data_IF_700632289426
#
_entry.id   IF_700632289426
#
_cell.length_a   1.000
_cell.length_b   1.000
_cell.length_c   1.000
_cell.angle_alpha   90.00
_cell.angle_beta   90.00
_cell.angle_gamma   90.00
#
_symmetry.space_group_name_H-M   'P 1'
#
loop_
_entity.id
_entity.type
_entity.pdbx_description
1 polymer ?
#
# COMPACT_ATOMS: atom_id res chain seq x y z
N UNK A 1 -7.86 15.62 -7.05
CA UNK A 1 -7.63 14.87 -5.61
C UNK A 1 -6.73 13.59 -6.07
N UNK A 2 -5.52 12.94 -5.60
CA UNK A 2 -4.22 12.00 -6.05
C UNK A 2 -4.84 10.67 -6.51
N UNK A 3 -4.42 10.09 -7.32
CA UNK A 3 -4.68 8.44 -7.67
C UNK A 3 -3.59 7.77 -7.93
N UNK A 4 -4.01 6.60 -7.01
CA UNK A 4 -2.82 5.35 -6.55
C UNK A 4 -2.24 5.33 -7.53
N UNK A 5 -2.53 5.04 -8.84
CA UNK A 5 -1.29 4.32 -9.87
C UNK A 5 -0.78 5.41 -9.91
N UNK A 6 -0.76 7.04 -10.76
CA UNK A 6 -0.01 7.94 -11.63
C UNK A 6 0.16 8.41 -9.75
N UNK A 7 0.33 8.83 -9.05
CA UNK A 7 0.52 9.73 -8.07
C UNK A 7 1.56 8.81 -6.82
N UNK A 8 1.79 7.60 -6.60
CA UNK A 8 2.01 6.93 -5.45
C UNK A 8 3.33 5.51 -6.44
N UNK A 9 2.97 4.83 -7.53
CA UNK A 9 3.00 4.03 -8.07
C UNK A 9 3.96 3.59 -9.21
N UNK A 10 3.37 4.76 -10.21
CA UNK A 10 4.12 4.81 -11.80
C UNK A 10 5.47 5.19 -11.80
N UNK A 11 6.26 5.46 -10.96
CA UNK A 11 7.83 5.72 -10.77
C UNK A 11 8.34 3.86 -10.65
N UNK A 12 7.81 2.98 -9.98
CA UNK A 12 8.57 2.33 -9.54
C UNK A 12 8.12 1.22 -10.57
N UNK A 13 9.79 0.30 -11.03
CA UNK A 13 9.38 -0.64 -12.20
C UNK A 13 8.42 -1.57 -11.83
N UNK A 14 7.81 -2.14 -13.03
CA UNK A 14 6.86 -3.44 -12.75
C UNK A 14 7.27 -4.17 -12.40
N UNK A 15 7.11 -5.27 -11.36
CA UNK A 15 7.49 -6.78 -10.89
C UNK A 15 6.01 -7.97 -10.62
N UNK A 16 6.51 -8.73 -11.28
CA UNK A 16 5.30 -9.78 -10.95
C UNK A 16 5.82 -10.88 -9.40
N UNK A 17 4.52 -11.59 -9.58
CA UNK A 17 4.53 -12.20 -8.30
C UNK A 17 5.68 -13.03 -7.99
N UNK A 18 6.60 -12.82 -6.81
CA UNK A 18 8.16 -13.71 -6.06
C UNK A 18 8.93 -12.95 -7.10
N UNK A 19 9.02 -11.58 -7.66
CA UNK A 19 9.87 -10.98 -8.69
C UNK A 19 10.00 -9.83 -7.47
N UNK A 20 11.11 -8.69 -7.71
CA UNK A 20 11.88 -7.96 -6.78
C UNK A 20 13.00 -8.39 -5.74
N UNK A 21 13.26 -7.24 -5.12
CA UNK A 21 14.63 -7.46 -3.71
C UNK A 21 14.13 -6.93 -2.25
N UNK A 22 14.51 -7.71 -1.50
CA UNK A 22 14.45 -6.92 0.10
C UNK A 22 15.12 -5.99 0.65
N UNK A 23 16.54 -6.32 -0.10
CA UNK A 23 17.50 -5.69 0.35
C UNK A 23 18.67 -4.92 -0.70
N UNK A 24 17.84 -5.41 -1.95
CA UNK A 24 18.83 -4.12 -3.36
C UNK A 24 18.09 -3.21 -3.87
N UNK A 25 19.28 -2.53 -3.94
CA UNK A 25 18.69 -1.37 -4.83
C UNK A 25 18.06 -1.02 -5.91
N UNK A 26 16.28 -0.09 -6.02
CA UNK A 26 15.44 0.09 -6.56
C UNK A 26 15.73 1.10 -7.73
N UNK A 27 16.08 1.07 -9.02
CA UNK A 27 15.82 2.51 -9.58
C UNK A 27 14.08 3.01 -9.99
N UNK A 28 14.43 4.29 -9.80
CA UNK A 28 12.81 4.39 -10.32
C UNK A 28 12.72 4.99 -11.65
N UNK A 29 11.76 4.70 -12.35
CA UNK A 29 11.53 4.60 -13.84
C UNK A 29 11.52 6.07 -13.95
N UNK A 30 10.62 6.63 -13.01
CA UNK A 30 10.28 8.52 -13.88
C UNK A 30 11.18 9.31 -12.92
N UNK A 31 11.88 10.77 -13.46
CA UNK A 31 12.31 11.63 -12.14
C UNK A 31 11.28 12.16 -11.28
N UNK A 32 12.25 12.76 -9.94
CA UNK A 32 11.50 13.16 -9.54
C UNK A 32 10.24 14.34 -9.46
N UNK A 33 10.37 15.29 -9.97
CA UNK A 33 10.07 16.42 -11.12
C UNK A 33 8.87 15.76 -11.62
N UNK A 34 8.54 14.95 -12.55
CA UNK A 34 6.94 13.99 -12.66
C UNK A 34 6.16 13.72 -11.89
N UNK A 35 6.78 13.85 -10.70
CA UNK A 35 6.17 12.83 -9.19
C UNK A 35 5.99 14.13 -7.98
N UNK A 36 4.88 15.40 -8.48
CA UNK A 36 4.36 16.34 -7.42
C UNK A 36 4.59 15.71 -6.24
N UNK A 37 3.17 14.61 -6.18
CA UNK A 37 2.84 14.25 -4.57
C UNK A 37 3.90 13.64 -4.05
N UNK A 38 4.68 12.40 -4.37
CA UNK A 38 5.86 12.27 -3.70
C UNK A 38 6.86 13.08 -3.60
N UNK A 39 7.11 14.01 -3.90
CA UNK A 39 8.05 15.24 -3.60
C UNK A 39 7.32 16.07 -2.76
N UNK A 40 6.23 16.58 -2.59
CA UNK A 40 5.11 17.40 -1.68
C UNK A 40 5.15 16.35 -0.11
N UNK A 41 4.72 15.16 -0.31
CA UNK A 41 4.57 14.50 0.73
C UNK A 41 5.87 14.35 1.47
N UNK A 42 7.25 14.48 1.33
CA UNK A 42 8.51 13.39 1.68
C UNK A 42 8.96 12.00 1.41
N UNK A 43 7.65 11.28 0.51
CA UNK A 43 8.29 10.25 0.44
C UNK A 43 9.00 10.07 -0.40
N UNK A 44 9.17 10.59 -1.95
CA UNK A 44 10.61 10.28 -2.10
C UNK A 44 11.35 11.93 -2.40
N UNK A 45 12.93 11.30 -1.56
CA UNK A 45 13.52 12.28 -1.23
C UNK A 45 14.59 12.71 -2.85
N UNK A 46 15.57 13.08 -2.21
CA UNK A 46 16.98 13.26 -3.04
C UNK A 46 17.41 12.06 -4.07
N UNK A 47 17.18 10.87 -2.80
CA UNK A 47 18.07 9.56 -3.68
C UNK A 47 17.36 9.50 -5.19
N UNK A 48 17.81 8.82 -6.29
CA UNK A 48 17.12 8.25 -7.40
C UNK A 48 16.90 6.39 -7.13
N UNK A 49 16.62 6.12 -6.17
CA UNK A 49 16.26 4.83 -5.52
C UNK A 49 15.55 4.65 -4.44
N UNK A 50 15.36 3.49 -4.67
CA UNK A 50 14.56 2.88 -3.04
C UNK A 50 14.38 1.56 -3.00
N UNK A 51 14.51 1.03 -1.92
CA UNK A 51 14.63 -0.76 -1.71
C UNK A 51 13.17 -0.98 -1.07
N UNK A 52 13.39 -2.43 -1.12
CA UNK A 52 12.22 -2.69 -0.47
C UNK A 52 10.82 -3.40 -1.17
N UNK A 53 11.28 -3.51 -2.76
CA UNK A 53 9.93 -3.56 -3.87
C UNK A 53 10.28 -4.71 -4.11
N UNK A 54 9.81 -5.94 -3.44
CA UNK A 54 9.09 -7.21 -3.91
C UNK A 54 7.95 -7.44 -3.16
N UNK A 55 7.48 -7.95 -4.20
CA UNK A 55 6.22 -8.85 -4.05
C UNK A 55 5.69 -10.41 -3.56
N UNK A 56 5.09 -10.65 -3.04
CA UNK A 56 4.76 -12.17 -2.41
C UNK A 56 4.63 -12.79 -3.77
N UNK A 57 5.31 -14.25 -3.83
CA UNK A 57 5.16 -15.22 -4.66
C UNK A 57 3.66 -15.12 -5.50
N UNK A 58 2.81 -15.22 -4.49
CA UNK A 58 1.30 -15.84 -4.70
C UNK A 58 1.16 -16.83 -4.77
N UNK A 59 0.46 -18.37 -4.09
CA UNK A 59 0.32 -19.58 -4.92
C UNK A 59 -0.89 -19.35 -6.40
N UNK A 60 -0.63 -20.48 -7.16
CA UNK A 60 -1.71 -20.38 -8.18
C UNK A 60 -2.83 -20.34 -8.12
N UNK A 61 -3.43 -20.74 -7.14
CA UNK A 61 -5.09 -20.70 -6.69
C UNK A 61 -5.33 -19.01 -6.32
N UNK A 62 -4.47 -17.97 -5.62
CA UNK A 62 -4.27 -16.74 -4.96
C UNK A 62 -4.14 -16.16 -6.73
N UNK A 63 -3.80 -16.24 -7.50
CA UNK A 63 -3.47 -15.60 -8.81
C UNK A 63 -4.47 -15.80 -9.72
N UNK A 64 -4.75 -16.89 -10.05
CA UNK A 64 -6.59 -17.00 -10.47
C UNK A 64 -7.46 -16.28 -9.70
N UNK A 65 -7.41 -16.20 -8.65
CA UNK A 65 -8.92 -15.23 -7.72
C UNK A 65 -8.60 -13.64 -7.99
N UNK A 66 -6.85 -13.29 -8.18
CA UNK A 66 -6.74 -12.21 -8.43
C UNK A 66 -6.68 -11.84 -9.62
N UNK A 67 -6.77 -12.53 -10.64
CA UNK A 67 -7.45 -12.45 -11.96
C UNK A 67 -8.86 -11.64 -12.33
N UNK A 68 -9.63 -13.09 -12.05
CA UNK A 68 -10.49 -12.83 -12.23
C UNK A 68 -11.19 -11.26 -11.13
N UNK A 69 -10.40 -11.02 -10.01
CA UNK A 69 -10.84 -9.96 -9.08
C UNK A 69 -10.11 -8.81 -9.80
N UNK A 70 -9.33 -8.83 -10.35
CA UNK A 70 -8.72 -7.33 -11.62
C UNK A 70 -9.77 -7.32 -12.73
N UNK A 71 -10.29 -8.16 -13.51
CA UNK A 71 -10.95 -8.75 -14.66
C UNK A 71 -12.50 -7.98 -13.61
N UNK A 72 -13.05 -8.38 -12.97
CA UNK A 72 -14.25 -7.66 -12.20
C UNK A 72 -14.46 -6.24 -11.68
N UNK A 73 -13.10 -6.27 -11.41
CA UNK A 73 -12.89 -4.52 -11.10
C UNK A 73 -12.61 -3.44 -12.57
N UNK A 74 -12.05 -4.16 -13.08
CA UNK A 74 -12.10 -3.42 -14.85
C UNK A 74 -13.25 -3.31 -15.21
N UNK A 75 -14.89 -4.04 -15.20
CA UNK A 75 -15.93 -3.86 -14.84
C UNK A 75 -16.91 -3.19 -14.16
N UNK A 76 -16.57 -2.73 -13.32
CA UNK A 76 -17.00 -2.00 -12.29
C UNK A 76 -17.87 -2.38 -11.58
N UNK A 77 -17.07 -3.79 -11.11
CA UNK A 77 -17.56 -4.97 -9.93
C UNK A 77 -16.68 -5.50 -8.79
N UNK A 78 -16.99 -5.88 -8.18
CA UNK A 78 -16.79 -6.21 -7.29
C UNK A 78 -16.68 -8.00 -6.92
N UNK A 79 -15.44 -8.67 -6.73
CA UNK A 79 -15.68 -10.15 -6.93
C UNK A 79 -16.23 -10.52 -5.41
N UNK A 80 -17.06 -11.47 -5.44
CA UNK A 80 -17.15 -11.93 -4.01
C UNK A 80 -17.05 -13.04 -3.77
N UNK A 81 -16.57 -13.73 -2.81
CA UNK A 81 -15.96 -15.24 -2.26
C UNK A 81 -16.88 -16.19 -2.09
N UNK A 82 -17.97 -15.89 -1.88
CA UNK A 82 -19.36 -17.00 -1.99
C UNK A 82 -19.55 -17.15 -3.64
N UNK A 83 -19.41 -16.25 -4.65
CA UNK A 83 -19.30 -16.44 -6.15
C UNK A 83 -18.35 -17.01 -6.78
N UNK A 84 -17.25 -17.43 -6.06
CA UNK A 84 -16.03 -17.90 -6.95
C UNK A 84 -16.45 -19.65 -7.03
N UNK A 85 -15.69 -20.08 -8.20
CA UNK A 85 -15.63 -21.30 -8.44
C UNK A 85 -15.29 -22.30 -7.39
N UNK A 86 -16.31 -23.31 -6.47
CA UNK A 86 -15.87 -24.04 -5.05
C UNK A 86 -14.01 -24.40 -5.36
N UNK A 87 -14.40 -25.40 -5.82
CA UNK A 87 -12.57 -25.36 -5.96
C UNK A 87 -11.42 -24.35 -6.14
N UNK A 88 -11.72 -23.01 -6.14
CA UNK A 88 -11.13 -21.78 -5.77
C UNK A 88 -11.48 -21.48 -4.42
N UNK A 89 -12.22 -21.85 -3.38
CA UNK A 89 -12.71 -21.65 -1.99
C UNK A 89 -12.05 -22.49 -1.44
N UNK A 90 -10.93 -21.94 -0.81
CA UNK A 90 -9.94 -22.78 0.08
C UNK A 90 -10.15 -22.27 1.36
N UNK A 91 -11.17 -20.85 2.11
CA UNK A 91 -10.85 -20.48 3.04
C UNK A 91 -12.29 -21.48 3.71
N UNK A 92 -12.43 -22.09 5.09
CA UNK A 92 -13.56 -22.41 6.09
C UNK A 92 -14.50 -21.54 5.98
N UNK A 93 -14.28 -20.38 5.95
CA UNK A 93 -15.32 -19.50 5.95
C UNK A 93 -15.98 -18.96 4.58
N UNK A 94 -16.82 -19.36 4.48
CA UNK A 94 -17.60 -18.67 3.01
C UNK A 94 -18.54 -17.90 3.24
N UNK A 95 -18.93 -17.41 4.48
CA UNK A 95 -20.45 -16.44 4.77
C UNK A 95 -19.96 -15.25 4.91
N UNK A 96 -18.44 -15.22 5.64
CA UNK A 96 -18.28 -13.63 6.12
C UNK A 96 -16.92 -13.55 5.44
N UNK A 97 -16.77 -11.95 5.32
CA UNK A 97 -15.47 -11.24 4.68
C UNK A 97 -15.41 -11.93 2.99
N UNK A 98 -16.73 -11.71 2.62
CA UNK A 98 -16.91 -12.23 1.02
C UNK A 98 -16.30 -11.23 0.03
N UNK A 99 -15.71 -10.20 0.64
CA UNK A 99 -15.14 -8.82 -0.11
C UNK A 99 -13.31 -9.12 -0.04
N UNK A 100 -12.77 -10.39 0.66
CA UNK A 100 -11.41 -10.32 1.26
C UNK A 100 -11.04 -10.07 -0.13
N UNK A 101 -10.83 -10.48 -1.35
CA UNK A 101 -9.87 -10.07 -2.51
C UNK A 101 -10.53 -8.90 -2.90
N UNK A 102 -9.75 -8.23 -2.45
CA UNK A 102 -10.05 -6.60 -3.09
C UNK A 102 -8.84 -5.86 -3.72
N UNK A 103 -9.28 -5.79 -4.82
CA UNK A 103 -8.11 -4.55 -5.95
C UNK A 103 -8.00 -3.20 -5.41
N UNK A 104 -6.87 -2.76 -4.92
CA UNK A 104 -6.70 -1.38 -5.00
C UNK A 104 -7.03 -0.18 -6.29
N UNK A 105 -8.17 0.42 -5.50
CA UNK A 105 -8.50 1.67 -6.80
C UNK A 105 -7.50 2.54 -6.96
N UNK A 106 -7.33 2.04 -8.34
CA UNK A 106 -6.02 2.53 -9.49
C UNK A 106 -6.46 3.85 -8.96
N UNK A 107 -7.36 4.55 -9.62
CA UNK A 107 -8.06 6.13 -9.67
C UNK A 107 -8.90 6.87 -8.65
N UNK A 108 -8.56 6.17 -7.33
CA UNK A 108 -9.05 6.36 -6.30
C UNK A 108 -7.59 6.44 -4.96
N UNK A 109 -8.15 6.41 -3.64
CA UNK A 109 -7.63 5.96 -2.68
C UNK A 109 -7.42 4.39 -2.05
N UNK A 110 -6.04 3.93 -1.19
CA UNK A 110 -6.35 2.73 -0.85
C UNK A 110 -7.00 2.74 0.30
N UNK A 111 -7.78 1.37 0.30
CA UNK A 111 -8.06 1.81 2.13
C UNK A 111 -7.03 1.09 3.16
N UNK A 112 -6.56 1.44 4.75
CA UNK A 112 -6.23 1.79 5.84
C UNK A 112 -5.20 0.48 5.49
N UNK A 113 -4.21 0.64 5.32
CA UNK A 113 -3.27 -0.99 5.64
C UNK A 113 -3.09 -1.05 7.11
N UNK A 114 -3.42 -2.80 7.23
CA UNK A 114 -3.53 -2.50 8.68
C UNK A 114 -2.53 -4.36 8.63
N UNK A 115 -2.39 -4.56 9.84
CA UNK A 115 -1.13 -5.49 10.39
C UNK A 115 -1.43 -6.90 9.28
N UNK A 116 -2.69 -7.37 9.18
CA UNK A 116 -3.42 -8.42 8.61
C UNK A 116 -2.24 -8.32 7.69
N UNK A 117 -1.91 -7.31 6.66
CA UNK A 117 -1.41 -7.47 5.66
C UNK A 117 -0.09 -8.11 5.85
N UNK A 118 0.39 -8.53 6.58
CA UNK A 118 1.47 -9.55 6.96
C UNK A 118 1.06 -10.72 6.69
N UNK A 119 -0.15 -11.05 6.82
CA UNK A 119 -0.53 -12.97 6.40
C UNK A 119 -0.45 -13.24 5.52
N UNK A 120 -1.29 -12.50 4.32
CA UNK A 120 -1.96 -12.03 2.92
C UNK A 120 -2.06 -10.44 2.52
N UNK A 121 -2.02 -11.15 1.31
CA UNK A 121 -2.21 -9.36 0.49
C UNK A 121 -3.56 -9.40 -0.28
N UNK A 122 -4.56 -10.43 0.46
CA UNK A 122 -5.68 -10.23 -0.70
C UNK A 122 -6.49 -8.95 -0.29
N UNK A 123 -6.54 -8.41 0.40
CA UNK A 123 -7.08 -7.16 0.77
C UNK A 123 -6.42 -5.90 -0.62
N UNK A 124 -5.35 -6.20 -0.59
CA UNK A 124 -4.06 -5.32 -1.42
C UNK A 124 -4.09 -5.93 -2.94
N UNK A 125 -4.76 -6.20 -3.60
CA UNK A 125 -4.64 -6.62 -5.20
C UNK A 125 -3.71 -5.83 -6.20
N UNK A 126 -2.54 -5.64 -6.87
CA UNK A 126 -2.20 -4.82 -7.16
C UNK A 126 -3.21 -4.73 -8.94
N UNK A 127 -3.74 -3.51 -8.91
CA UNK A 127 -4.53 -3.13 -10.43
C UNK A 127 -3.69 -3.55 -11.56
N UNK A 128 -3.42 -4.31 -12.11
CA UNK A 128 -2.42 -4.85 -13.29
C UNK A 128 -3.77 -4.17 -14.24
N UNK A 129 -2.92 -4.02 -15.67
CA UNK A 129 -3.80 -3.81 -16.65
C UNK A 129 -3.57 -4.99 -17.41
N UNK A 130 -4.77 -5.53 -17.79
CA UNK A 130 -4.61 -6.56 -18.69
C UNK A 130 -3.77 -8.14 -18.23
N UNK A 131 -5.22 -8.39 -17.03
CA UNK A 131 -4.61 -9.48 -15.47
C UNK A 131 -4.37 -10.67 -16.79
N UNK A 132 -3.52 -11.32 -16.44
CA UNK A 132 -3.00 -12.79 -16.43
C UNK A 132 -2.39 -13.50 -15.19
N UNK A 133 -2.95 -14.72 -15.62
CA UNK A 133 -2.61 -15.68 -14.09
C UNK A 133 -0.72 -15.11 -13.71
N UNK A 134 0.40 -14.45 -14.52
CA UNK A 134 1.58 -14.41 -14.57
C UNK A 134 1.91 -13.10 -14.09
N UNK A 135 0.81 -11.76 -14.58
CA UNK A 135 1.18 -10.86 -14.50
C UNK A 135 0.66 -10.05 -13.04
N UNK A 136 -0.43 -10.81 -12.32
CA UNK A 136 -1.42 -10.57 -11.06
C UNK A 136 -0.79 -10.87 -9.51
N UNK A 137 -0.79 -10.13 -8.83
CA UNK A 137 0.03 -9.93 -7.66
C UNK A 137 -0.64 -9.11 -6.64
N UNK A 138 0.08 -9.10 -5.22
CA UNK A 138 -0.24 -8.65 -4.02
C UNK A 138 0.44 -6.84 -4.02
N UNK A 139 0.01 -6.08 -3.78
CA UNK A 139 0.92 -4.91 -3.50
C UNK A 139 2.76 -5.35 -2.97
N UNK A 140 3.21 -4.39 -3.13
CA UNK A 140 5.38 -4.76 -2.29
C UNK A 140 5.18 -4.42 -1.09
N UNK A 141 6.02 -4.67 -0.88
CA UNK A 141 6.74 -3.60 0.35
C UNK A 141 6.18 -2.22 0.01
N UNK A 142 7.43 -1.96 -0.52
CA UNK A 142 7.50 -0.23 -0.92
C UNK A 142 6.15 0.46 -1.50
N UNK A 143 5.19 -0.34 -1.93
CA UNK A 143 3.66 0.01 -2.56
C UNK A 143 3.27 0.52 -1.27
N UNK A 144 2.96 -0.59 -0.11
CA UNK A 144 2.58 -0.57 0.96
C UNK A 144 2.93 0.42 1.84
N UNK A 145 4.18 0.93 1.88
CA UNK A 145 5.17 1.23 2.82
C UNK A 145 4.59 2.76 1.86
N UNK A 146 4.58 3.16 0.83
CA UNK A 146 4.16 4.34 0.26
C UNK A 146 2.25 4.90 0.67
N UNK A 147 1.95 4.27 0.67
CA UNK A 147 0.03 3.73 0.93
C UNK A 147 -0.06 4.47 2.34
N UNK A 148 1.27 4.39 3.32
CA UNK A 148 1.45 4.63 4.66
C UNK A 148 2.12 5.86 4.65
N UNK A 149 2.47 6.52 3.79
CA UNK A 149 3.09 7.64 3.67
C UNK A 149 4.65 7.80 4.34
N UNK A 150 5.09 6.66 4.20
CA UNK A 150 6.59 5.86 4.60
C UNK A 150 7.51 6.65 3.23
N UNK A 151 9.28 7.83 3.82
CA UNK A 151 9.84 7.96 2.98
C UNK A 151 10.08 6.45 2.22
N UNK A 152 10.81 6.91 1.45
CA UNK A 152 11.68 6.01 0.23
C UNK A 152 12.80 5.41 1.16
N UNK A 153 13.39 6.08 1.11
CA UNK A 153 15.00 5.68 2.39
C UNK A 153 14.28 5.08 3.67
N UNK A 154 13.37 4.92 3.83
CA UNK A 154 13.37 4.18 5.17
C UNK A 154 12.92 2.52 4.76
N UNK A 155 13.86 1.88 6.00
CA UNK A 155 14.34 0.45 5.70
C UNK A 155 13.48 -0.34 6.73
N UNK A 156 12.80 -0.86 6.16
CA UNK A 156 11.85 -1.99 7.22
C UNK A 156 12.81 -3.57 7.79
N UNK A 157 13.27 -3.63 8.55
CA UNK A 157 14.02 -4.41 9.55
C UNK A 157 13.48 -6.03 9.59
N UNK A 158 14.16 -6.71 9.22
CA UNK A 158 13.68 -8.50 9.57
C UNK A 158 13.23 -8.53 7.88
N UNK A 159 12.11 -9.89 8.29
CA UNK A 159 11.59 -10.63 6.80
C UNK A 159 10.58 -9.97 6.20
N UNK A 160 10.01 -10.14 4.96
CA UNK A 160 9.19 -9.74 4.11
C UNK A 160 7.72 -9.65 4.96
N UNK A 161 7.31 -10.35 5.40
CA UNK A 161 6.72 -10.71 6.68
C UNK A 161 6.45 -9.56 8.07
N UNK A 162 7.82 -9.49 8.38
CA UNK A 162 8.45 -8.34 9.35
C UNK A 162 7.58 -6.99 8.83
N UNK A 163 8.43 -6.51 7.59
CA UNK A 163 8.24 -5.57 7.22
C UNK A 163 6.36 -4.94 7.03
N UNK A 164 5.96 -6.08 6.72
CA UNK A 164 4.50 -5.67 5.79
C UNK A 164 3.58 -5.54 7.58
N UNK A 165 4.33 -6.33 8.66
CA UNK A 165 3.54 -6.03 9.90
C UNK A 165 3.89 -4.43 10.34
N UNK A 166 4.91 -4.20 10.51
CA UNK A 166 5.24 -2.85 11.08
C UNK A 166 4.53 -1.94 10.12
N UNK A 167 4.52 -2.13 8.54
CA UNK A 167 4.23 -0.77 7.87
C UNK A 167 2.17 -0.72 8.70
N UNK A 168 2.18 -1.87 8.92
CA UNK A 168 0.02 -2.07 9.03
C UNK A 168 0.26 -1.80 10.51
N UNK A 169 0.65 -2.02 11.54
CA UNK A 169 1.18 -1.37 12.94
C UNK A 169 1.16 0.08 12.74
N UNK A 170 1.69 0.88 11.46
CA UNK A 170 2.04 2.41 11.96
C UNK A 170 1.02 3.47 11.73
N UNK A 171 0.55 4.00 12.46
CA UNK A 171 0.04 5.11 11.80
C UNK A 171 0.62 6.08 10.37
N UNK A 172 -0.03 6.53 9.82
CA UNK A 172 0.34 6.78 8.29
C UNK A 172 0.99 8.69 8.54
N UNK A 173 2.63 8.55 8.43
CA UNK A 173 3.55 9.17 8.92
C UNK A 173 2.94 10.67 8.57
N UNK A 174 2.69 10.89 7.00
CA UNK A 174 1.74 12.27 6.93
C UNK A 174 0.71 12.41 8.13
N UNK A 175 -0.32 11.65 8.53
CA UNK A 175 -1.33 11.96 9.18
C UNK A 175 -0.58 12.16 10.36
N UNK A 176 0.15 11.36 11.16
CA UNK A 176 0.42 11.67 12.44
C UNK A 176 1.11 13.35 12.39
N UNK A 177 2.10 13.63 11.80
CA UNK A 177 2.63 14.86 11.50
C UNK A 177 1.67 15.87 11.54
N UNK A 178 0.26 15.78 10.58
CA UNK A 178 -0.55 16.41 11.24
C UNK A 178 -1.29 16.62 12.20
N UNK A 179 -1.82 15.40 12.70
CA UNK A 179 -1.95 15.84 14.00
C UNK A 179 -1.06 16.33 15.32
N UNK A 180 0.31 15.84 15.23
CA UNK A 180 1.23 17.18 15.96
C UNK A 180 1.36 18.12 15.66
N UNK A 181 1.50 18.52 14.29
CA UNK A 181 1.13 20.48 14.46
C UNK A 181 -0.60 20.45 15.26
N UNK A 182 -1.40 20.36 14.82
CA UNK A 182 -2.21 19.89 15.60
C UNK A 182 -2.55 20.38 17.25
N UNK A 183 -1.55 19.35 17.28
CA UNK A 183 -1.75 19.00 19.19
C UNK A 183 -0.67 20.81 19.38
N UNK A 184 0.73 20.44 18.98
CA UNK A 184 1.20 22.11 18.85
C UNK A 184 0.46 23.03 19.04
N UNK A 185 -0.36 23.44 18.14
CA UNK A 185 -1.15 24.87 18.73
C UNK A 185 -1.93 24.97 19.85
N UNK A 186 -2.65 23.85 19.73
CA UNK A 186 -3.22 23.46 21.21
C UNK A 186 -2.26 24.50 22.38
N UNK A 187 -1.18 23.48 22.42
CA UNK A 187 -0.35 23.71 23.74
C UNK A 187 0.12 24.91 24.02
N UNK A 188 0.76 25.67 22.76
CA UNK A 188 0.69 26.75 22.53
C UNK A 188 -0.04 27.92 22.84
N UNK A 189 -1.65 27.85 22.70
CA UNK A 189 -2.44 28.39 22.96
C UNK A 189 -2.63 28.38 24.72
N UNK A 190 -2.43 26.97 25.07
CA UNK A 190 -2.93 26.97 27.03
C UNK A 190 -1.54 27.57 27.50
N UNK A 191 -0.23 27.41 27.17
CA UNK A 191 0.96 28.10 26.91
C UNK A 191 0.88 29.95 27.15
N UNK A 192 0.02 30.56 26.65
CA UNK A 192 -0.30 31.97 26.63
C UNK A 192 -1.39 32.46 27.26
N UNK A 193 -2.45 31.42 27.34
CA UNK A 193 -3.68 31.22 28.64
C UNK A 193 -3.09 31.47 29.79
N UNK A 194 -2.05 30.77 30.60
CA UNK A 194 -1.58 30.24 31.91
C UNK A 194 -0.56 31.76 31.91
N UNK A 195 -0.01 31.88 30.69
CA UNK A 195 0.51 33.68 30.77
C UNK A 195 0.61 34.66 31.77
N UNK A 196 -1.24 34.69 30.91
CA UNK A 196 -2.12 35.71 31.35
C UNK A 196 -2.84 35.78 32.12
N UNK A 197 -3.39 34.52 32.60
CA UNK A 197 -3.21 34.32 34.04
C UNK A 197 -2.44 34.46 35.80
N UNK A 198 -1.26 34.61 35.32
CA UNK A 198 -0.23 34.62 35.96
C UNK A 198 0.38 36.50 36.21
N UNK A 199 -0.30 37.13 35.55
CA UNK A 199 0.06 38.34 35.47
C UNK A 199 -1.21 38.79 35.89
#
# INVERSE_FOLDING_TARGET
PYKMMRDLFCDLPIVKAGEGTLCGIVHYTKPLSDMEYLKKSGIRGVLSFTTQHIARPNNPTDREIYKQAVEQWNEGKRLRYDKLDPSLQKHKNTQTFLNRFCVVDPNGVCHTVVAHIAMDGHYYIYPTPNPTTDNVRSITIREAARIQSFPDDYFFEGSRSSAFKQIGNAVPVVLAEKIALEIKKILAHEDELRRTQNR
#
